data_IF_358013129874
#
_entry.id   IF_358013129874
#
_cell.length_a   1.000
_cell.length_b   1.000
_cell.length_c   1.000
_cell.angle_alpha   90.00
_cell.angle_beta   90.00
_cell.angle_gamma   90.00
#
_symmetry.space_group_name_H-M   'P 1'
#
loop_
_entity.id
_entity.type
_entity.pdbx_description
1 polymer ?
#
# COMPACT_ATOMS: atom_id res chain seq x y z
N UNK A 1 3.01 2.47 -0.37
CA UNK A 1 3.35 2.51 0.92
C UNK A 1 4.25 0.97 1.13
N UNK A 2 4.83 1.66 2.19
CA UNK A 2 6.17 0.80 2.59
C UNK A 2 5.40 0.45 4.35
N UNK A 3 5.93 -0.83 4.42
CA UNK A 3 5.44 -1.64 5.78
C UNK A 3 7.16 -2.44 6.13
N UNK A 4 7.36 -1.67 7.85
CA UNK A 4 8.85 -2.58 8.34
C UNK A 4 8.24 -3.03 9.66
N UNK A 5 8.60 -4.38 10.08
CA UNK A 5 8.49 -4.54 10.98
C UNK A 5 8.51 -6.05 11.29
N UNK A 6 7.90 -6.57 12.02
CA UNK A 6 7.46 -8.08 12.69
C UNK A 6 8.46 -8.98 12.90
N UNK A 7 8.28 -9.90 13.52
CA UNK A 7 9.48 -11.08 14.03
C UNK A 7 10.60 -11.18 12.70
N UNK A 8 10.80 -10.82 11.69
CA UNK A 8 11.69 -10.73 11.14
C UNK A 8 12.18 -9.51 10.37
N UNK A 9 11.98 -8.65 10.73
CA UNK A 9 12.02 -7.11 10.41
C UNK A 9 11.97 -6.99 8.65
N UNK A 10 10.87 -7.66 8.24
CA UNK A 10 10.56 -7.38 7.14
C UNK A 10 10.48 -6.20 6.17
N UNK A 11 10.53 -6.01 5.21
CA UNK A 11 9.99 -4.57 4.78
C UNK A 11 9.48 -5.02 3.17
N UNK A 12 7.86 -4.34 3.32
CA UNK A 12 7.32 -4.67 2.14
C UNK A 12 7.61 -3.07 1.79
N UNK A 13 7.28 -3.22 0.04
CA UNK A 13 7.24 -1.74 -0.50
C UNK A 13 6.26 -2.10 -1.66
N UNK A 14 5.14 -1.31 -1.74
CA UNK A 14 4.05 -1.65 -2.71
C UNK A 14 3.89 -0.05 -3.03
N UNK A 15 3.89 -0.01 -4.37
CA UNK A 15 3.79 1.06 -5.33
C UNK A 15 2.31 0.87 -6.38
N UNK A 16 1.02 1.28 -6.10
CA UNK A 16 0.53 1.27 -7.15
C UNK A 16 0.22 2.36 -8.02
N UNK A 17 0.37 2.42 -9.60
CA UNK A 17 0.32 3.50 -10.46
C UNK A 17 -1.28 3.22 -10.57
N UNK A 18 -1.67 4.94 -11.46
CA UNK A 18 -3.02 4.82 -12.28
C UNK A 18 -3.59 4.27 -13.36
N UNK A 19 -2.21 3.37 -13.91
CA UNK A 19 -2.30 2.75 -15.84
C UNK A 19 -2.27 1.45 -14.50
N UNK A 20 -2.54 1.13 -13.24
CA UNK A 20 -2.62 -0.38 -12.93
C UNK A 20 -1.27 -1.02 -12.88
N UNK A 21 -0.29 -0.38 -13.38
CA UNK A 21 0.92 -1.23 -12.76
C UNK A 21 1.09 -1.00 -11.36
N UNK A 22 1.70 -2.45 -10.75
CA UNK A 22 1.83 -2.45 -9.47
C UNK A 22 3.05 -2.88 -9.13
N UNK A 23 4.37 -2.31 -8.24
CA UNK A 23 5.39 -2.73 -7.55
C UNK A 23 5.13 -3.48 -6.22
N UNK A 24 5.49 -4.91 -5.98
CA UNK A 24 5.97 -5.59 -4.57
C UNK A 24 7.23 -5.71 -4.41
N UNK A 25 7.79 -4.69 -3.58
CA UNK A 25 9.45 -4.63 -3.48
C UNK A 25 10.33 -4.76 -5.26
N UNK A 26 10.68 -5.67 -5.54
CA UNK A 26 10.99 -6.09 -6.77
C UNK A 26 10.58 -6.57 -7.84
N UNK A 27 8.88 -6.95 -7.19
CA UNK A 27 8.60 -7.68 -8.75
C UNK A 27 7.56 -6.67 -9.03
N UNK A 28 7.02 -6.32 -10.36
CA UNK A 28 5.98 -5.76 -11.05
C UNK A 28 5.48 -6.55 -12.01
N UNK A 29 4.12 -6.14 -11.58
CA UNK A 29 2.90 -6.40 -12.25
C UNK A 29 2.07 -5.68 -13.13
N UNK A 30 0.76 -5.92 -12.91
CA UNK A 30 -0.82 -5.14 -13.38
C UNK A 30 -1.74 -5.88 -12.63
N UNK A 31 -2.98 -4.83 -11.91
CA UNK A 31 -3.63 -5.40 -11.84
C UNK A 31 -5.28 -4.86 -12.48
N UNK A 32 -6.15 -5.06 -11.95
CA UNK A 32 -7.48 -4.50 -13.06
C UNK A 32 -8.23 -3.09 -12.55
N UNK A 33 -8.49 -2.64 -13.64
CA UNK A 33 -9.03 -0.84 -13.21
C UNK A 33 -9.80 -1.13 -12.19
N UNK A 34 -10.38 -2.23 -12.03
CA UNK A 34 -12.08 -2.74 -11.04
C UNK A 34 -11.31 -2.21 -9.61
N UNK A 35 -9.80 -3.09 -9.14
CA UNK A 35 -9.00 -3.00 -8.51
C UNK A 35 -8.89 -1.58 -7.69
N UNK A 36 -8.20 -0.52 -8.79
CA UNK A 36 -7.70 0.37 -8.90
C UNK A 36 -9.11 1.19 -8.25
N UNK A 37 -10.43 1.44 -8.98
CA UNK A 37 -11.62 2.01 -8.42
C UNK A 37 -11.53 1.49 -7.18
N UNK A 38 -11.68 0.19 -6.43
CA UNK A 38 -12.16 0.27 -5.20
C UNK A 38 -10.78 0.64 -4.10
N UNK A 39 -9.46 0.25 -4.33
CA UNK A 39 -8.61 1.63 -3.61
C UNK A 39 -9.13 2.67 -3.29
N UNK A 40 -9.39 3.27 -4.55
CA UNK A 40 -10.21 4.94 -4.69
C UNK A 40 -10.87 4.86 -3.99
N UNK A 41 -12.41 3.39 -3.86
CA UNK A 41 -13.53 4.09 -3.08
C UNK A 41 -13.01 3.69 -1.39
N UNK A 42 -12.10 3.23 -1.31
CA UNK A 42 -11.47 3.20 0.49
C UNK A 42 -10.63 4.23 0.52
N UNK A 43 -10.03 4.89 -0.26
CA UNK A 43 -9.37 6.67 0.40
C UNK A 43 -10.53 7.39 0.64
N UNK A 44 -11.24 7.45 -0.42
CA UNK A 44 -12.66 8.51 0.07
C UNK A 44 -13.56 8.04 1.06
N UNK A 45 -13.85 6.72 1.46
CA UNK A 45 -14.58 6.10 2.62
C UNK A 45 -13.71 6.69 3.42
N UNK A 46 -12.21 6.92 3.68
CA UNK A 46 -11.37 6.61 4.78
C UNK A 46 -11.08 8.24 5.19
N UNK A 47 -11.94 9.67 4.06
CA UNK A 47 -11.43 10.77 4.17
C UNK A 47 -9.48 10.85 4.64
N UNK A 48 -8.96 10.09 3.78
CA UNK A 48 -7.68 9.34 3.92
C UNK A 48 -7.08 11.27 3.64
N UNK A 49 -7.46 12.27 2.52
CA UNK A 49 -6.95 13.79 3.27
C UNK A 49 -7.34 14.13 3.94
N UNK A 50 -8.52 13.93 4.88
CA UNK A 50 -8.76 15.02 5.81
C UNK A 50 -8.57 14.27 6.93
N UNK A 51 -8.00 12.76 7.13
CA UNK A 51 -6.86 12.46 8.73
C UNK A 51 -6.20 13.67 9.10
N UNK A 52 -6.21 13.54 10.36
CA UNK A 52 -5.00 14.69 11.08
C UNK A 52 -4.07 13.48 11.65
N UNK A 53 -3.16 13.86 11.55
CA UNK A 53 -1.85 13.51 12.44
C UNK A 53 -1.15 12.01 11.90
N UNK A 54 -0.60 11.43 12.72
CA UNK A 54 0.29 10.59 12.42
C UNK A 54 -0.26 9.55 13.95
N UNK A 55 -0.36 8.02 13.09
CA UNK A 55 -0.88 6.94 14.01
C UNK A 55 0.12 6.51 14.59
N UNK A 56 1.19 6.83 15.84
CA UNK A 56 2.54 6.20 16.10
C UNK A 56 2.65 6.72 17.59
N UNK A 57 3.02 5.71 18.15
CA UNK A 57 3.13 5.62 19.77
C UNK A 57 4.71 6.23 20.14
N UNK A 58 4.41 6.35 21.52
CA UNK A 58 6.18 7.51 22.08
C UNK A 58 7.02 6.35 22.16
N UNK A 59 6.76 5.34 21.77
CA UNK A 59 7.74 4.28 21.93
C UNK A 59 8.24 3.13 20.62
N UNK A 60 8.83 2.48 19.48
CA UNK A 60 8.55 1.86 18.94
C UNK A 60 8.81 0.38 20.09
N UNK A 61 7.91 -0.65 19.89
CA UNK A 61 7.71 -1.78 20.48
C UNK A 61 8.19 -2.76 19.78
N UNK A 62 9.19 -3.61 20.14
CA UNK A 62 9.54 -4.90 19.33
C UNK A 62 9.10 -5.58 18.85
N UNK A 63 8.88 -6.30 17.42
CA UNK A 63 8.16 -6.51 16.69
C UNK A 63 6.72 -6.07 16.21
N UNK A 64 6.64 -4.85 15.99
CA UNK A 64 5.35 -3.90 15.79
C UNK A 64 5.47 -3.56 14.16
N UNK A 65 4.74 -3.69 13.62
CA UNK A 65 5.09 -3.16 12.08
C UNK A 65 4.29 -1.62 12.13
N UNK A 66 5.36 -0.95 11.39
CA UNK A 66 5.21 0.36 11.23
C UNK A 66 4.17 1.04 9.64
N UNK A 67 4.27 1.35 9.11
CA UNK A 67 3.54 1.58 7.80
C UNK A 67 3.87 3.28 7.61
N UNK A 68 4.20 2.93 6.29
CA UNK A 68 4.32 4.74 5.52
C UNK A 68 3.52 4.58 4.20
N UNK A 69 2.58 5.53 3.64
CA UNK A 69 1.59 5.65 3.29
C UNK A 69 1.55 6.48 2.57
N UNK A 70 2.20 6.55 1.18
CA UNK A 70 2.16 7.59 0.48
C UNK A 70 0.96 8.01 -0.79
N UNK A 71 0.01 9.11 -0.56
CA UNK A 71 -0.87 9.14 -1.79
C UNK A 71 -0.97 10.10 -2.20
N UNK A 72 -0.71 10.00 -3.82
CA UNK A 72 -0.94 11.35 -5.01
C UNK A 72 -2.21 11.36 -5.81
N UNK A 73 -2.88 12.29 -5.64
CA UNK A 73 -4.20 12.32 -6.42
C UNK A 73 -4.49 13.30 -6.74
N UNK A 74 -4.98 13.97 -8.18
CA UNK A 74 -5.32 15.01 -8.56
C UNK A 74 -4.85 16.49 -7.91
N UNK A 75 -3.24 16.31 -7.99
CA UNK A 75 -2.69 17.85 -7.58
C UNK A 75 -2.34 17.51 -5.56
N UNK A 76 -3.24 16.34 -5.11
CA UNK A 76 -3.39 16.63 -4.08
C UNK A 76 -1.98 15.82 -3.67
N UNK A 77 -1.24 15.93 -2.43
CA UNK A 77 -0.19 14.46 -1.85
C UNK A 77 -0.15 14.56 -0.73
N UNK A 78 -0.14 13.13 -0.13
CA UNK A 78 0.35 13.12 1.61
C UNK A 78 0.61 12.00 2.02
N UNK A 79 1.35 11.91 3.03
CA UNK A 79 1.86 11.13 3.81
C UNK A 79 1.69 10.69 5.08
N UNK A 80 1.36 9.38 5.44
CA UNK A 80 0.97 9.58 6.24
C UNK A 80 2.04 8.13 6.91
N UNK A 81 2.16 8.35 8.53
CA UNK A 81 3.18 7.26 9.04
C UNK A 81 1.77 6.83 10.41
N UNK A 82 2.03 5.44 10.33
CA UNK A 82 1.04 4.96 11.64
C UNK A 82 1.65 3.69 11.73
N UNK A 83 1.40 3.41 12.94
CA UNK A 83 2.18 1.66 13.56
C UNK A 83 0.78 0.79 14.49
N UNK A 84 0.94 -0.21 14.07
CA UNK A 84 0.36 -1.28 15.20
C UNK A 84 -0.34 -0.78 16.55
N UNK A 85 -1.53 -0.89 16.73
CA UNK A 85 -2.15 -0.52 17.59
C UNK A 85 -2.47 0.76 18.08
N UNK A 86 -1.86 1.70 17.31
CA UNK A 86 -2.44 2.98 17.24
C UNK A 86 -3.14 3.56 16.31
N UNK A 87 -3.62 2.51 15.21
CA UNK A 87 -4.58 2.95 14.13
C UNK A 87 -5.94 2.55 14.45
N UNK A 88 -6.95 3.37 13.48
CA UNK A 88 -8.28 3.28 13.38
C UNK A 88 -8.05 1.85 12.98
N UNK A 89 -9.01 1.03 13.29
CA UNK A 89 -9.76 -0.11 12.53
C UNK A 89 -9.85 -0.17 10.73
N UNK A 90 -10.38 0.93 10.87
CA UNK A 90 -10.90 0.91 9.19
C UNK A 90 -9.43 1.55 7.92
N UNK A 91 -8.47 1.92 8.79
CA UNK A 91 -7.01 2.46 8.53
C UNK A 91 -6.54 0.65 8.23
N UNK A 92 -6.62 0.09 9.00
CA UNK A 92 -6.10 -1.66 9.49
C UNK A 92 -6.69 -2.27 8.39
N UNK A 93 -8.09 -1.84 7.43
CA UNK A 93 -8.68 -2.64 6.98
C UNK A 93 -8.07 -2.38 5.62
N UNK A 94 -8.02 -0.70 5.35
CA UNK A 94 -7.29 -0.23 3.98
C UNK A 94 -5.96 -0.77 3.65
N UNK A 95 -5.21 -0.91 4.76
CA UNK A 95 -3.68 -1.20 4.69
C UNK A 95 -4.27 -2.93 4.35
N UNK A 96 -5.14 -4.01 4.51
CA UNK A 96 -5.00 -5.37 4.41
C UNK A 96 -5.56 -5.01 2.72
N UNK A 97 -6.34 -4.51 2.39
CA UNK A 97 -6.94 -4.35 1.07
C UNK A 97 -6.05 -3.98 -0.39
N UNK A 98 -5.27 -2.73 0.12
CA UNK A 98 -3.68 -2.62 -0.37
C UNK A 98 -3.02 -3.65 -0.72
N UNK A 99 -2.63 -4.29 0.22
CA UNK A 99 -1.98 -5.96 0.19
C UNK A 99 -2.40 -6.90 -0.57
N UNK A 100 -3.79 -7.37 -0.47
CA UNK A 100 -4.47 -7.87 -1.26
C UNK A 100 -4.83 -7.63 -2.70
N UNK A 101 -4.48 -6.50 -2.97
CA UNK A 101 -4.82 -6.34 -4.22
C UNK A 101 -3.57 -6.51 -5.03
N UNK A 102 -2.79 -5.62 -4.16
CA UNK A 102 -0.92 -6.21 -4.42
C UNK A 102 -0.47 -7.75 -4.86
N UNK A 103 -1.05 -8.23 -3.85
CA UNK A 103 -0.66 -9.74 -3.84
C UNK A 103 -1.29 -10.45 -4.89
N UNK A 104 -2.58 -9.88 -5.40
CA UNK A 104 -3.44 -10.39 -6.81
C UNK A 104 -2.62 -10.01 -7.57
N UNK A 105 -1.18 -9.74 -8.08
CA UNK A 105 -0.59 -9.33 -9.05
C UNK A 105 -0.97 -10.42 -10.11
N UNK A 106 -0.85 -9.98 -11.60
CA UNK A 106 -0.60 -10.88 -12.23
C UNK A 106 0.62 -10.84 -12.79
N UNK A 107 1.49 -11.50 -13.01
CA UNK A 107 2.82 -11.78 -13.55
C UNK A 107 2.78 -11.18 -14.74
N UNK A 108 3.08 -10.31 -15.17
CA UNK A 108 3.38 -9.34 -16.71
C UNK A 108 4.19 -10.66 -17.80
N UNK A 109 3.26 -10.85 -18.84
CA UNK A 109 3.22 -11.79 -19.56
C UNK A 109 5.24 -11.55 -20.10
N UNK A 110 5.87 -13.10 -19.78
CA UNK A 110 7.60 -13.19 -20.25
C UNK A 110 7.79 -12.35 -21.46
N UNK A 111 8.00 -11.20 -21.85
CA UNK A 111 7.98 -11.15 -23.23
C UNK A 111 9.12 -12.15 -23.74
N UNK A 112 8.09 -12.59 -24.58
CA UNK A 112 8.53 -13.84 -25.29
C UNK A 112 9.12 -13.13 -26.41
N UNK A 113 10.85 -13.52 -25.80
CA UNK A 113 12.25 -13.22 -26.95
C UNK A 113 11.23 -13.99 -28.73
N UNK A 114 11.35 -12.76 -29.60
CA UNK A 114 11.23 -13.45 -31.13
C UNK A 114 12.66 -14.11 -31.37
N UNK A 115 12.55 -15.50 -31.57
CA UNK A 115 13.56 -16.44 -31.77
C UNK A 115 13.91 -16.41 -33.14
N UNK A 116 15.27 -15.35 -33.79
CA UNK A 116 15.46 -15.40 -35.29
C UNK A 116 15.24 -16.32 -36.19
#
# INVERSE_FOLDING_TARGET
>A
MTQIGGVNNENITIQIYKDGRVTINDRTGVISQENIEELIRHIDALNFFGLQGTFIGPAPRPNEYVYQIFIKRGGQERLLNAQDGYMPIEFASFLGDVRAVAESLSPLPATSTPTP
#
